data_IF_178417715453
#
_entry.id   IF_178417715453
#
_cell.length_a   1.000
_cell.length_b   1.000
_cell.length_c   1.000
_cell.angle_alpha   90.00
_cell.angle_beta   90.00
_cell.angle_gamma   90.00
#
_symmetry.space_group_name_H-M   'P 1'
#
loop_
_entity.id
_entity.type
_entity.pdbx_description
1 polymer ?
#
# COMPACT_ATOMS: atom_id res chain seq x y z
N UNK A 1 -12.72 -2.14 20.93
CA UNK A 1 -12.09 -0.90 20.59
C UNK A 1 -11.86 -0.74 19.37
N UNK A 2 -12.15 0.24 18.49
CA UNK A 2 -11.35 0.18 16.93
C UNK A 2 -10.68 1.03 16.84
N UNK A 3 -9.29 1.51 16.39
CA UNK A 3 -8.46 1.84 16.63
C UNK A 3 -8.40 3.33 14.97
N UNK A 4 -8.90 4.33 15.55
CA UNK A 4 -8.81 5.10 14.14
C UNK A 4 -7.10 5.69 14.22
N UNK A 5 -6.63 5.26 13.15
CA UNK A 5 -5.16 6.09 12.41
C UNK A 5 -5.27 7.50 12.66
N UNK A 6 -5.66 8.18 12.56
CA UNK A 6 -5.66 9.62 12.35
C UNK A 6 -7.18 10.94 12.74
N UNK A 7 -6.27 11.90 13.15
CA UNK A 7 -7.09 13.10 13.89
C UNK A 7 -7.94 13.57 12.64
N UNK A 8 -7.29 13.57 11.58
CA UNK A 8 -8.31 14.44 10.64
C UNK A 8 -9.63 14.04 10.17
N UNK A 9 -10.42 15.12 10.72
CA UNK A 9 -11.92 14.84 9.98
C UNK A 9 -12.42 14.85 8.42
N UNK A 10 -12.21 13.94 7.93
CA UNK A 10 -12.33 13.87 6.56
C UNK A 10 -13.27 12.64 6.14
N UNK A 11 -14.51 12.51 6.33
CA UNK A 11 -15.79 11.80 5.45
C UNK A 11 -16.10 10.95 6.36
N UNK A 12 -16.54 9.40 5.92
CA UNK A 12 -17.20 8.58 6.23
C UNK A 12 -16.20 7.38 7.04
N UNK A 13 -16.44 6.78 8.44
CA UNK A 13 -15.03 5.65 8.39
C UNK A 13 -15.94 4.82 7.79
N UNK A 14 -15.50 3.65 7.82
CA UNK A 14 -14.97 2.58 7.54
C UNK A 14 -14.59 1.62 7.98
N UNK A 15 -14.78 0.15 7.81
CA UNK A 15 -14.16 -0.78 8.15
C UNK A 15 -13.26 -2.09 7.54
N UNK A 16 -11.81 -1.77 7.48
CA UNK A 16 -11.04 -2.56 6.66
C UNK A 16 -10.66 -3.79 7.46
N UNK A 17 -10.76 -4.91 6.02
CA UNK A 17 -10.19 -6.18 7.19
C UNK A 17 -8.72 -6.83 6.86
N UNK A 18 -7.95 -6.93 7.82
CA UNK A 18 -6.22 -6.58 7.55
C UNK A 18 -5.96 -8.00 6.81
N UNK A 19 -6.75 -9.08 7.12
CA UNK A 19 -7.10 -10.40 6.54
C UNK A 19 -8.41 -10.33 5.63
N UNK A 20 -8.60 -10.69 4.79
CA UNK A 20 -9.76 -10.40 3.61
C UNK A 20 -10.66 -12.13 4.27
N UNK A 21 -11.77 -11.87 4.29
CA UNK A 21 -12.64 -12.67 4.80
C UNK A 21 -12.91 -13.83 3.08
N UNK A 22 -12.64 -13.46 2.15
CA UNK A 22 -12.42 -14.77 1.04
C UNK A 22 -11.07 -15.36 1.30
N UNK A 23 -10.49 -14.97 2.31
CA UNK A 23 -8.91 -15.75 2.49
C UNK A 23 -8.65 -15.91 3.85
N UNK A 24 -10.30 -16.50 4.33
CA UNK A 24 -9.98 -16.94 6.00
C UNK A 24 -9.55 -15.48 7.12
N UNK A 25 -9.92 -14.85 6.73
CA UNK A 25 -9.85 -13.60 7.58
C UNK A 25 -11.30 -13.63 8.52
N UNK A 26 -10.88 -13.35 10.21
CA UNK A 26 -12.25 -13.53 10.32
C UNK A 26 -12.87 -12.06 10.94
N UNK A 27 -14.48 -12.24 10.13
CA UNK A 27 -15.07 -10.49 10.45
C UNK A 27 -15.46 -10.18 11.66
N UNK A 28 -15.41 -11.00 12.39
CA UNK A 28 -16.11 -10.29 14.51
C UNK A 28 -14.88 -10.39 14.69
N UNK A 29 -13.48 -10.80 14.65
CA UNK A 29 -12.30 -10.06 15.24
C UNK A 29 -12.15 -8.57 15.38
N UNK A 30 -11.89 -7.94 16.25
CA UNK A 30 -11.36 -6.73 16.16
C UNK A 30 -9.90 -6.33 15.74
N UNK A 31 -9.06 -7.52 15.83
CA UNK A 31 -7.48 -7.94 15.48
C UNK A 31 -7.73 -7.38 14.25
N UNK A 32 -8.58 -8.27 13.60
CA UNK A 32 -8.50 -8.16 12.08
C UNK A 32 -8.97 -7.06 10.92
N UNK A 33 -9.85 -5.86 12.24
CA UNK A 33 -10.26 -4.94 11.63
C UNK A 33 -9.70 -3.34 11.94
N UNK A 34 -9.52 -2.76 10.87
CA UNK A 34 -9.12 -1.47 11.19
C UNK A 34 -10.02 -0.60 10.35
N UNK A 35 -10.51 0.90 11.60
CA UNK A 35 -10.92 1.64 11.29
C UNK A 35 -9.81 2.81 10.43
N UNK A 36 -10.43 3.15 9.41
CA UNK A 36 -9.75 3.62 8.21
C UNK A 36 -11.07 4.52 7.23
N UNK A 37 -10.70 5.89 7.26
CA UNK A 37 -11.38 6.63 6.40
C UNK A 37 -11.94 6.46 5.05
N UNK A 38 -13.09 6.23 4.45
CA UNK A 38 -13.53 5.63 2.83
C UNK A 38 -12.76 6.00 2.15
N UNK A 39 -12.00 7.20 2.21
CA UNK A 39 -10.90 7.96 0.70
C UNK A 39 -9.92 6.88 0.64
N UNK A 40 -9.09 6.91 2.48
CA UNK A 40 -7.72 5.52 2.43
C UNK A 40 -8.52 4.41 2.22
N UNK A 41 -9.31 3.82 2.81
CA UNK A 41 -10.29 2.45 2.20
C UNK A 41 -9.96 2.27 0.60
N UNK A 42 -10.38 3.11 0.08
CA UNK A 42 -10.72 2.96 -1.71
C UNK A 42 -9.28 2.78 -1.80
N UNK A 43 -8.18 3.84 -1.50
CA UNK A 43 -6.34 4.21 -2.23
C UNK A 43 -6.35 2.41 -1.28
N UNK A 44 -6.25 2.06 -0.14
CA UNK A 44 -5.81 0.85 0.11
C UNK A 44 -6.24 0.09 -1.29
N UNK A 45 -7.05 -0.35 -1.24
CA UNK A 45 -7.82 -1.06 -2.21
C UNK A 45 -7.27 -1.02 -3.41
N UNK A 46 -7.15 0.04 -3.95
CA UNK A 46 -6.85 0.37 -5.57
C UNK A 46 -5.27 0.22 -5.32
N UNK A 47 -4.41 0.44 -4.28
CA UNK A 47 -3.05 0.00 -4.04
C UNK A 47 -2.24 -1.37 -4.06
N UNK A 48 -3.31 -2.17 -3.04
CA UNK A 48 -2.80 -3.29 -2.27
C UNK A 48 -4.05 -4.51 -2.92
N UNK A 49 -5.20 -4.28 -3.25
CA UNK A 49 -6.32 -5.29 -3.85
C UNK A 49 -6.98 -5.77 -2.44
N UNK A 50 -6.94 -7.15 -2.72
CA UNK A 50 -7.44 -7.71 -1.51
C UNK A 50 -5.95 -8.72 -0.48
N UNK A 51 -5.25 -8.05 -0.69
CA UNK A 51 -4.01 -8.77 0.44
C UNK A 51 -4.09 -8.50 1.68
N UNK A 52 -3.28 -9.41 2.55
CA UNK A 52 -3.21 -9.83 3.99
C UNK A 52 -2.20 -8.79 3.94
N UNK A 53 -2.06 -7.94 5.87
CA UNK A 53 -0.89 -7.05 5.52
C UNK A 53 0.65 -8.03 5.69
N UNK A 54 0.25 -9.18 5.46
CA UNK A 54 1.81 -9.88 5.66
C UNK A 54 2.21 -9.88 3.84
N UNK A 55 1.61 -9.87 3.16
CA UNK A 55 1.58 -9.93 1.31
C UNK A 55 2.12 -8.28 1.32
N UNK A 56 1.03 -7.54 1.76
CA UNK A 56 1.48 -5.77 1.53
C UNK A 56 3.09 -5.71 2.56
N UNK A 57 3.27 -6.08 3.55
CA UNK A 57 5.16 -5.88 4.19
C UNK A 57 5.61 -6.52 3.17
N UNK A 58 5.66 -7.82 2.77
CA UNK A 58 7.11 -8.60 2.00
C UNK A 58 6.68 -7.30 0.70
N UNK A 59 5.17 -7.72 -0.35
CA UNK A 59 5.33 -6.45 -1.06
C UNK A 59 6.40 -5.16 -0.95
N UNK A 60 6.57 -4.25 0.10
CA UNK A 60 6.73 -3.25 0.34
C UNK A 60 8.49 -3.10 0.40
N UNK A 61 8.57 -3.89 1.22
CA UNK A 61 10.11 -4.84 1.32
C UNK A 61 11.05 -4.86 -0.35
N UNK A 62 10.17 -6.03 -1.18
CA UNK A 62 10.61 -5.79 -2.58
C UNK A 62 10.83 -4.81 -3.02
N UNK A 63 9.78 -4.17 -3.25
CA UNK A 63 9.59 -2.24 -3.72
C UNK A 63 11.04 -1.71 -2.99
N UNK A 64 11.06 -1.71 -1.98
CA UNK A 64 12.01 -0.62 -1.89
C UNK A 64 13.59 -1.37 -2.15
N UNK A 65 13.89 -2.72 -1.84
CA UNK A 65 14.81 -3.29 -2.56
C UNK A 65 15.16 -2.84 -4.28
N UNK A 66 13.82 -2.89 -4.95
CA UNK A 66 13.95 -2.14 -6.19
C UNK A 66 14.19 -1.09 -6.40
N UNK A 67 13.22 0.12 -5.78
CA UNK A 67 13.43 1.03 -5.99
C UNK A 67 15.24 2.02 -5.37
N UNK A 68 15.50 1.23 -4.74
CA UNK A 68 16.75 2.02 -3.85
C UNK A 68 17.81 1.83 -4.55
N UNK A 69 18.30 0.85 -5.18
CA UNK A 69 19.66 0.93 -6.41
C UNK A 69 19.26 0.90 -7.90
N UNK A 70 17.92 1.13 -8.63
CA UNK A 70 17.76 0.65 -10.07
C UNK A 70 17.34 2.03 -10.45
N UNK A 71 18.57 2.20 -11.16
CA UNK A 71 18.80 3.78 -11.92
C UNK A 71 17.62 3.84 -13.33
N UNK A 72 16.90 3.08 -13.15
CA UNK A 72 15.48 2.30 -14.47
C UNK A 72 14.45 3.34 -13.61
N UNK A 73 14.16 3.02 -12.43
CA UNK A 73 13.19 3.14 -11.64
C UNK A 73 13.08 5.09 -11.33
N UNK A 74 14.44 5.42 -11.46
CA UNK A 74 15.04 7.25 -10.99
C UNK A 74 14.88 7.39 -12.69
N UNK A 75 15.27 6.73 -13.62
CA UNK A 75 15.06 7.64 -15.26
C UNK A 75 13.24 7.53 -15.35
N UNK A 76 12.80 7.03 -14.84
CA UNK A 76 10.87 6.85 -15.11
C UNK A 76 10.81 7.67 -14.00
N UNK A 77 10.80 7.79 -12.53
CA UNK A 77 10.46 8.82 -11.89
C UNK A 77 10.62 10.43 -12.48
N UNK A 78 11.56 11.07 -13.10
CA UNK A 78 11.98 12.15 -13.52
C UNK A 78 11.34 12.87 -14.27
N UNK A 79 11.09 10.90 -15.32
CA UNK A 79 10.47 11.71 -16.66
C UNK A 79 8.70 11.81 -16.37
N UNK A 80 8.32 10.90 -15.49
CA UNK A 80 6.80 10.59 -15.51
C UNK A 80 6.49 11.92 -14.48
N UNK A 81 7.54 12.46 -14.02
CA UNK A 81 6.72 14.04 -13.18
C UNK A 81 7.10 15.13 -14.01
N UNK A 82 7.24 15.21 -15.80
CA UNK A 82 7.23 16.24 -16.73
C UNK A 82 6.46 15.83 -17.98
N UNK A 83 5.75 14.77 -17.27
CA UNK A 83 4.84 14.31 -18.42
C UNK A 83 3.05 14.96 -18.27
N UNK A 84 2.32 14.72 -18.93
CA UNK A 84 1.00 15.16 -18.74
C UNK A 84 -0.22 14.84 -19.51
N UNK A 85 -1.68 14.28 -19.10
CA UNK A 85 -2.46 14.40 -20.36
C UNK A 85 -2.13 13.14 -21.26
N UNK A 86 -2.16 13.17 -22.24
CA UNK A 86 -1.81 11.84 -23.17
C UNK A 86 -0.15 11.26 -22.93
N UNK A 87 0.53 12.01 -22.99
CA UNK A 87 1.71 11.89 -23.01
C UNK A 87 2.28 10.50 -21.64
N UNK A 88 1.37 10.80 -20.58
CA UNK A 88 1.72 10.32 -19.02
C UNK A 88 0.91 9.19 -19.02
N UNK A 89 -0.39 9.17 -19.64
CA UNK A 89 -1.07 7.67 -19.83
C UNK A 89 -0.10 6.62 -20.99
N UNK A 90 0.14 6.99 -21.83
CA UNK A 90 1.14 6.30 -22.70
C UNK A 90 2.10 5.66 -21.87
N UNK A 91 2.86 6.72 -20.96
CA UNK A 91 4.32 6.12 -20.50
C UNK A 91 3.74 5.30 -19.08
N UNK A 92 2.90 5.87 -18.98
CA UNK A 92 2.13 4.89 -17.84
C UNK A 92 1.83 2.82 -18.07
N UNK A 93 1.30 2.96 -19.82
CA UNK A 93 1.35 2.09 -19.68
C UNK A 93 2.68 1.01 -20.37
N UNK A 94 3.22 1.97 -20.72
CA UNK A 94 4.67 1.53 -21.48
C UNK A 94 5.58 0.53 -20.28
N UNK A 95 5.65 1.90 -19.30
CA UNK A 95 6.62 1.19 -18.06
C UNK A 95 5.30 0.13 -17.24
N UNK A 96 4.11 0.01 -17.08
CA UNK A 96 3.25 -1.08 -16.57
C UNK A 96 3.81 -2.38 -17.18
N UNK A 97 3.79 -2.48 -18.75
CA UNK A 97 4.10 -3.55 -19.91
C UNK A 97 6.04 -4.11 -19.36
N UNK A 98 6.63 -2.79 -18.76
CA UNK A 98 8.31 -3.65 -18.74
C UNK A 98 8.29 -3.90 -17.27
N UNK A 99 7.60 -3.01 -16.34
CA UNK A 99 7.77 -3.76 -15.45
C UNK A 99 6.75 -5.03 -14.93
N UNK A 100 6.00 -5.63 -15.75
CA UNK A 100 5.72 -6.68 -15.42
C UNK A 100 6.62 -8.12 -16.50
N UNK A 101 7.12 -7.45 -17.42
CA UNK A 101 8.00 -8.27 -17.93
C UNK A 101 9.72 -8.71 -17.15
N UNK A 102 9.53 -7.68 -15.79
CA UNK A 102 11.21 -7.51 -15.65
C UNK A 102 10.97 -8.15 -14.04
N UNK A 103 9.70 -8.23 -13.57
CA UNK A 103 9.44 -8.60 -12.01
C UNK A 103 8.82 -9.73 -11.70
N UNK A 104 7.63 -9.40 -13.05
CA UNK A 104 6.83 -11.19 -12.92
C UNK A 104 5.83 -10.84 -12.23
N UNK A 105 5.85 -9.51 -10.77
CA UNK A 105 5.02 -9.73 -9.58
C UNK A 105 3.97 -8.71 -10.16
N UNK A 106 2.77 -8.84 -9.86
CA UNK A 106 1.63 -8.38 -10.40
C UNK A 106 1.47 -7.07 -9.49
N UNK A 107 1.42 -7.38 -7.91
CA UNK A 107 1.53 -6.58 -6.81
C UNK A 107 2.89 -5.38 -7.22
N UNK A 108 3.84 -6.01 -6.86
CA UNK A 108 5.08 -5.20 -6.84
C UNK A 108 4.84 -4.08 -7.70
N UNK A 109 4.48 -4.34 -8.88
CA UNK A 109 4.44 -3.91 -10.27
C UNK A 109 3.86 -2.62 -10.00
N UNK A 110 2.10 -2.87 -9.59
CA UNK A 110 1.69 -2.12 -9.12
C UNK A 110 1.85 -0.89 -8.45
N UNK A 111 2.70 -1.11 -6.91
CA UNK A 111 2.76 -0.85 -5.77
C UNK A 111 3.83 0.25 -6.69
N UNK A 112 4.71 -0.01 -7.19
CA UNK A 112 5.92 0.51 -8.24
C UNK A 112 4.96 1.49 -9.32
N UNK A 113 4.12 1.53 -9.83
CA UNK A 113 3.18 2.57 -10.83
C UNK A 113 2.53 3.29 -9.81
N UNK A 114 2.04 2.87 -8.93
CA UNK A 114 2.00 4.16 -8.20
C UNK A 114 2.14 5.17 -7.36
N UNK A 115 3.39 4.66 -7.32
CA UNK A 115 4.55 5.50 -6.96
C UNK A 115 4.99 6.90 -7.72
N UNK A 116 5.25 6.01 -8.76
CA UNK A 116 5.68 7.06 -9.87
C UNK A 116 4.35 7.79 -10.35
N UNK A 117 3.26 7.37 -10.35
CA UNK A 117 2.20 7.71 -11.91
C UNK A 117 0.86 8.37 -10.55
N UNK A 118 1.10 7.58 -9.49
CA UNK A 118 -0.52 8.03 -8.62
C UNK A 118 -0.42 8.34 -7.16
N UNK A 119 1.06 9.02 -7.11
CA UNK A 119 1.52 10.04 -5.74
C UNK A 119 0.01 10.37 -4.75
N UNK A 120 -1.35 10.55 -5.58
CA UNK A 120 -2.38 10.97 -4.70
C UNK A 120 -2.78 9.92 -3.87
N UNK A 121 -2.84 8.81 -4.09
CA UNK A 121 -3.31 7.31 -4.03
C UNK A 121 -2.52 7.18 -2.61
N UNK A 122 -1.02 6.99 -3.09
CA UNK A 122 -0.67 6.90 -1.81
C UNK A 122 0.01 7.73 -0.83
N UNK A 123 -0.39 8.91 -1.20
CA UNK A 123 -0.43 10.03 0.09
C UNK A 123 -1.71 9.59 0.81
N UNK A 124 -2.77 9.14 0.45
CA UNK A 124 -4.34 8.88 0.90
C UNK A 124 -4.00 7.79 1.80
N UNK A 125 -3.16 6.41 1.08
CA UNK A 125 -2.69 5.78 2.42
C UNK A 125 -1.94 5.86 3.61
N UNK A 126 -0.57 6.74 3.13
CA UNK A 126 0.67 6.68 3.94
C UNK A 126 0.47 8.29 4.30
N UNK A 127 -0.52 8.73 4.38
CA UNK A 127 0.39 10.62 4.08
C UNK A 127 1.25 11.28 3.69
N UNK A 128 1.91 10.27 2.90
CA UNK A 128 2.89 10.75 1.95
C UNK A 128 4.15 10.30 2.15
N UNK A 129 3.92 9.50 3.40
CA UNK A 129 4.99 8.88 3.66
C UNK A 129 6.44 8.30 2.61
N UNK A 130 7.25 8.22 2.55
CA UNK A 130 8.31 7.09 1.98
C UNK A 130 7.98 5.58 2.11
N UNK A 131 8.21 4.50 1.65
CA UNK A 131 8.17 3.38 1.60
C UNK A 131 8.56 2.74 2.97
N UNK A 132 9.85 3.53 3.06
CA UNK A 132 9.95 3.04 4.76
C UNK A 132 9.44 3.31 5.94
N UNK A 133 8.43 4.62 6.02
CA UNK A 133 6.98 4.64 6.84
C UNK A 133 6.34 4.39 6.86
N UNK A 134 6.36 3.40 4.95
CA UNK A 134 4.67 2.87 5.00
C UNK A 134 5.60 0.90 5.54
N UNK A 135 6.57 0.98 5.01
CA UNK A 135 6.88 -0.60 5.96
C UNK A 135 6.49 -0.57 7.82
N UNK A 136 7.17 0.52 8.28
CA UNK A 136 7.00 0.47 9.84
C UNK A 136 5.65 0.81 9.95
N UNK A 137 4.57 1.26 9.35
CA UNK A 137 3.43 1.77 9.60
C UNK A 137 2.66 -0.12 9.69
N UNK A 138 3.00 -0.68 8.69
CA UNK A 138 2.22 -1.72 8.31
C UNK A 138 2.88 -2.87 9.51
N UNK A 139 4.02 -2.84 9.87
CA UNK A 139 4.89 -3.40 10.79
C UNK A 139 4.18 -2.96 12.26
N UNK A 140 4.21 -2.10 12.56
CA UNK A 140 3.26 -1.25 13.84
C UNK A 140 2.07 -2.23 13.71
N UNK A 141 1.15 -1.95 13.03
CA UNK A 141 -0.48 -2.66 12.77
C UNK A 141 -0.31 -3.82 12.97
N UNK A 142 0.68 -4.68 12.61
CA UNK A 142 0.84 -6.00 12.36
C UNK A 142 1.14 -6.78 14.29
N UNK A 143 2.41 -5.47 14.50
CA UNK A 143 2.71 -6.15 16.11
C UNK A 143 1.12 -5.75 16.76
N UNK A 144 0.45 -4.39 16.89
CA UNK A 144 -1.14 -4.63 17.55
C UNK A 144 -1.46 -5.54 17.41
N UNK A 145 -1.52 -6.13 16.03
CA UNK A 145 -2.56 -7.51 15.84
C UNK A 145 -2.62 -8.23 16.76
N UNK A 146 -0.55 -8.27 16.53
CA UNK A 146 -0.03 -9.85 17.34
C UNK A 146 -0.34 -9.67 18.77
N UNK A 147 -0.47 -8.30 19.74
CA UNK A 147 -0.74 -8.00 21.01
C UNK A 147 -2.09 -8.57 21.33
N UNK A 148 -3.22 -8.57 20.31
CA UNK A 148 -4.56 -8.63 20.66
C UNK A 148 -4.57 -10.59 20.61
N UNK A 149 -3.53 -11.34 20.30
CA UNK A 149 -3.64 -12.29 20.09
C UNK A 149 -2.80 -12.98 21.70
N UNK A 150 -2.30 -12.27 22.40
CA UNK A 150 -1.79 -12.96 23.93
C UNK A 150 -0.39 -13.53 23.42
N UNK A 151 -0.07 -13.24 21.98
CA UNK A 151 1.37 -13.47 22.04
C UNK A 151 2.57 -13.16 22.07
N UNK A 152 2.19 -11.98 22.94
CA UNK A 152 3.51 -11.18 23.72
C UNK A 152 3.19 -11.15 24.90
N UNK A 153 3.79 -12.56 26.43
CA UNK A 153 3.80 -12.57 27.54
C UNK A 153 5.64 -12.19 27.57
N UNK A 154 5.59 -10.84 28.85
CA UNK A 154 6.65 -10.31 29.05
C UNK A 154 7.65 -11.40 29.60
#
# INVERSE_FOLDING_TARGET
>A
MVIALTHEKRGILTIHHLTPVSRGGDKRKAKNMLAIWWNRHRSWHHVFGNSSLLEIICTLEEVQIYTSNNEFFLKIQNAAERKTGKEWRQMRHETATMLHRQIGCNLVSRVILVLLFEKNRWHNVFNGGSIDHAIALCQRIQKWKGRLNGEFRF
#
